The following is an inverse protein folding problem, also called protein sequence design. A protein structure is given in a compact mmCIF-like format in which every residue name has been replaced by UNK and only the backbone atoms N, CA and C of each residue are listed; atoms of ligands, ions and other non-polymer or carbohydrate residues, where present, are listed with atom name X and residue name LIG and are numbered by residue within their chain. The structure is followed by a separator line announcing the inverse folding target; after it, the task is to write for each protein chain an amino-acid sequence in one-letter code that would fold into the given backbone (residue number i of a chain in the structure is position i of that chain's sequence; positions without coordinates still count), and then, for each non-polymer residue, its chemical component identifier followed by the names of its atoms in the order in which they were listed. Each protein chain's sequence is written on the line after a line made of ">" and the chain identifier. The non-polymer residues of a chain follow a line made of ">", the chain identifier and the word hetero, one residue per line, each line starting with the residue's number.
data_IF_473192538007
#
_entry.id   IF_473192538007
#
_cell.length_a   1.000
_cell.length_b   1.000
_cell.length_c   1.000
_cell.angle_alpha   90.00
_cell.angle_beta   90.00
_cell.angle_gamma   90.00
#
_symmetry.space_group_name_H-M   'P 1'
#
loop_
_entity.id
_entity.type
_entity.pdbx_description
1 polymer ?
#
# COMPACT_ATOMS: atom_id res chain seq x y z
N UNK A 1 -10.85 -26.77 12.51
CA UNK A 1 -11.93 -25.22 12.71
C UNK A 1 -11.45 -23.91 12.39
N UNK A 2 -11.96 -23.46 12.17
CA UNK A 2 -11.33 -21.60 12.28
C UNK A 2 -10.68 -21.22 13.69
N UNK A 3 -9.82 -20.96 13.68
CA UNK A 3 -9.42 -20.48 14.73
C UNK A 3 -10.14 -19.21 15.38
N UNK A 4 -10.87 -18.41 14.46
CA UNK A 4 -10.95 -16.92 14.87
C UNK A 4 -12.37 -17.12 14.45
N UNK A 5 -13.33 -18.05 14.59
CA UNK A 5 -15.09 -17.65 14.05
C UNK A 5 -15.64 -19.49 14.52
N UNK A 6 -14.58 -19.94 15.04
CA UNK A 6 -15.16 -21.48 15.31
C UNK A 6 -15.91 -22.09 14.33
N UNK A 7 -16.17 -21.56 13.15
CA UNK A 7 -16.45 -22.15 11.95
C UNK A 7 -16.04 -23.81 11.75
N UNK A 8 -16.71 -24.74 10.77
CA UNK A 8 -15.48 -26.14 10.51
C UNK A 8 -15.59 -25.94 8.94
N UNK A 9 -16.30 -24.48 8.18
CA UNK A 9 -16.17 -24.75 6.86
C UNK A 9 -15.11 -24.65 6.18
N UNK A 10 -15.31 -25.54 5.12
CA UNK A 10 -13.84 -25.44 4.56
C UNK A 10 -13.99 -24.81 2.87
N UNK A 11 -12.73 -24.18 2.75
CA UNK A 11 -11.24 -24.47 3.18
C UNK A 11 -10.89 -23.67 4.26
N UNK A 12 -10.11 -24.34 4.86
CA UNK A 12 -9.63 -23.36 5.96
C UNK A 12 -8.02 -22.93 4.92
N UNK A 13 -7.72 -21.83 5.28
CA UNK A 13 -6.44 -21.23 4.72
C UNK A 13 -5.42 -20.74 5.91
N UNK A 14 -4.19 -21.07 5.74
CA UNK A 14 -3.02 -20.26 6.85
C UNK A 14 -2.44 -18.68 6.61
N UNK A 15 -3.35 -18.03 8.03
CA UNK A 15 -3.12 -16.74 7.97
C UNK A 15 -1.35 -16.56 8.77
N UNK A 16 -1.06 -15.46 8.45
CA UNK A 16 -0.03 -15.20 9.06
C UNK A 16 -0.29 -14.11 10.11
N UNK A 17 -0.32 -13.82 11.51
CA UNK A 17 0.11 -12.70 12.10
C UNK A 17 0.94 -11.92 12.80
N UNK A 18 1.05 -10.65 13.30
CA UNK A 18 2.54 -10.47 13.29
C UNK A 18 1.87 -9.82 14.69
N UNK A 19 1.85 -10.20 15.67
CA UNK A 19 2.08 -9.36 17.36
C UNK A 19 3.00 -8.54 18.12
N UNK A 20 3.51 -7.53 16.86
CA UNK A 20 4.43 -6.91 17.62
C UNK A 20 5.74 -7.64 17.61
N UNK A 21 6.28 -8.00 16.79
CA UNK A 21 7.10 -9.06 16.31
C UNK A 21 7.21 -10.61 16.69
N UNK A 22 5.96 -11.33 16.78
CA UNK A 22 5.78 -12.48 17.02
C UNK A 22 5.17 -12.77 16.15
N UNK A 23 5.82 -13.75 14.84
CA UNK A 23 4.60 -14.21 13.60
C UNK A 23 4.12 -15.55 14.61
N UNK A 24 2.61 -15.50 14.06
CA UNK A 24 1.69 -16.68 14.64
C UNK A 24 1.29 -17.29 13.44
N UNK A 25 1.28 -18.81 12.85
CA UNK A 25 0.39 -18.93 11.79
C UNK A 25 -0.94 -19.27 12.38
N UNK A 26 -1.94 -19.09 12.06
CA UNK A 26 -3.40 -19.66 12.20
C UNK A 26 -4.17 -20.17 10.86
N UNK A 27 -4.45 -21.36 11.33
CA UNK A 27 -5.87 -21.80 10.59
C UNK A 27 -7.30 -21.08 10.66
N UNK A 28 -8.01 -20.30 9.66
CA UNK A 28 -9.24 -19.61 9.74
C UNK A 28 -9.88 -19.90 8.35
N UNK A 29 -11.07 -19.41 8.25
CA UNK A 29 -11.83 -19.78 6.79
C UNK A 29 -11.73 -18.32 5.94
N UNK A 30 -12.11 -18.64 4.68
CA UNK A 30 -11.86 -17.42 4.06
C UNK A 30 -12.11 -16.25 4.16
N UNK A 31 -13.78 -16.10 5.04
CA UNK A 31 -14.24 -15.02 5.66
C UNK A 31 -13.69 -14.19 6.33
N UNK A 32 -13.22 -15.03 7.32
CA UNK A 32 -11.90 -14.19 8.37
C UNK A 32 -10.59 -14.03 7.77
N UNK A 33 -10.09 -14.76 6.68
CA UNK A 33 -8.86 -14.28 6.10
C UNK A 33 -8.97 -12.74 5.46
N UNK A 34 -10.02 -12.45 4.73
CA UNK A 34 -10.25 -11.38 4.38
C UNK A 34 -10.53 -10.42 5.51
N UNK A 35 -11.42 -10.48 6.01
CA UNK A 35 -11.39 -9.67 7.02
C UNK A 35 -10.27 -9.46 8.20
N UNK A 36 -9.65 -9.97 8.40
CA UNK A 36 -7.96 -9.58 9.02
C UNK A 36 -6.95 -9.18 8.11
N UNK A 37 -7.27 -8.73 6.59
CA UNK A 37 -6.26 -8.63 5.45
C UNK A 37 -7.06 -7.31 5.65
N UNK A 38 -8.26 -7.03 5.46
CA UNK A 38 -8.62 -5.81 5.29
C UNK A 38 -7.87 -5.07 6.06
N UNK A 39 -7.89 -5.38 7.50
CA UNK A 39 -6.93 -4.23 9.15
C UNK A 39 -5.75 -4.01 8.40
N UNK A 40 -4.69 -5.04 7.46
CA UNK A 40 -3.55 -4.49 6.82
C UNK A 40 -3.45 -3.51 6.14
N UNK A 41 -4.25 -2.83 5.80
CA UNK A 41 -3.91 -1.62 4.67
C UNK A 41 -2.88 -1.08 5.04
N UNK A 42 -1.31 -0.91 4.58
CA UNK A 42 -0.34 -0.13 4.76
C UNK A 42 -0.28 0.94 4.15
N UNK A 43 -0.20 1.78 4.99
CA UNK A 43 -0.68 2.98 4.18
C UNK A 43 0.55 3.14 3.66
N UNK A 44 0.47 3.99 1.98
CA UNK A 44 1.63 4.51 1.34
C UNK A 44 2.29 5.23 2.19
N UNK A 45 3.61 5.37 2.72
CA UNK A 45 4.51 6.29 3.64
C UNK A 45 5.74 6.46 2.53
N UNK A 46 5.57 7.48 2.48
CA UNK A 46 6.70 8.69 1.27
C UNK A 46 7.10 9.85 1.91
N UNK A 47 8.54 10.43 1.75
CA UNK A 47 9.00 11.52 2.38
C UNK A 47 8.48 12.66 1.07
N UNK A 48 8.05 13.92 1.18
CA UNK A 48 7.72 14.46 0.40
C UNK A 48 8.81 15.55 -0.66
N UNK A 49 8.74 15.42 -1.39
CA UNK A 49 10.13 16.43 -2.72
C UNK A 49 10.42 17.78 -2.03
N UNK A 50 9.44 17.97 -1.60
CA UNK A 50 9.13 20.07 -1.64
C UNK A 50 9.53 19.91 0.15
N UNK A 51 9.26 19.86 0.85
CA UNK A 51 9.25 20.23 2.18
C UNK A 51 9.84 18.88 3.55
N UNK A 52 10.22 17.51 3.00
CA UNK A 52 10.92 16.82 3.74
C UNK A 52 9.73 16.33 4.27
N UNK A 53 8.45 16.46 4.64
CA UNK A 53 7.65 15.71 5.78
C UNK A 53 7.59 14.61 5.33
N UNK A 54 7.29 13.62 6.00
CA UNK A 54 6.79 11.64 5.86
C UNK A 54 5.59 11.52 5.65
N UNK A 55 4.83 11.61 4.88
CA UNK A 55 3.49 11.50 4.56
C UNK A 55 2.94 9.97 4.15
N UNK A 56 1.55 9.79 4.43
CA UNK A 56 0.85 8.73 4.38
C UNK A 56 -0.61 8.61 3.36
N UNK A 57 -0.24 9.79 2.98
CA UNK A 57 -1.22 10.13 1.75
C UNK A 57 -0.22 10.55 0.56
N UNK A 58 0.47 10.45 -0.05
CA UNK A 58 1.24 11.09 -0.93
C UNK A 58 0.78 11.02 -2.43
N UNK A 59 1.17 11.82 -2.98
CA UNK A 59 0.34 12.38 -4.38
C UNK A 59 1.66 11.98 -5.51
N UNK A 60 1.66 11.36 -6.32
CA UNK A 60 2.84 11.57 -7.38
C UNK A 60 2.37 13.18 -8.26
N UNK A 61 3.42 13.35 -8.10
CA UNK A 61 3.62 14.64 -9.23
C UNK A 61 4.92 14.74 -10.24
N UNK A 62 5.15 13.92 -10.44
CA UNK A 62 6.35 13.45 -11.36
C UNK A 62 6.90 11.79 -11.87
N UNK A 63 6.93 11.63 -12.90
CA UNK A 63 7.40 10.39 -13.21
C UNK A 63 8.85 10.45 -13.95
N UNK A 64 10.09 9.95 -13.59
CA UNK A 64 11.47 10.40 -14.31
C UNK A 64 11.49 9.02 -15.13
N UNK A 65 11.50 9.07 -16.19
CA UNK A 65 11.58 8.25 -17.55
C UNK A 65 13.47 8.37 -17.29
N UNK A 66 13.91 6.90 -17.38
CA UNK A 66 15.53 7.21 -17.71
C UNK A 66 15.76 5.85 -18.89
N UNK A 67 16.76 5.77 -19.47
CA UNK A 67 17.01 4.78 -20.28
C UNK A 67 18.73 5.22 -20.14
N UNK A 68 19.52 4.16 -19.48
CA UNK A 68 18.85 2.92 -19.41
C UNK A 68 18.80 2.35 -18.42
N UNK A 69 18.85 3.05 -17.46
CA UNK A 69 18.54 2.88 -15.95
C UNK A 69 16.92 2.84 -15.44
N UNK A 70 16.26 2.29 -14.74
CA UNK A 70 14.89 2.13 -14.21
C UNK A 70 14.39 3.86 -13.79
N UNK A 71 13.61 4.32 -14.54
CA UNK A 71 12.63 5.60 -13.76
C UNK A 71 12.47 5.42 -12.38
N UNK A 72 11.96 6.37 -11.82
CA UNK A 72 11.38 6.58 -10.64
C UNK A 72 10.48 7.57 -10.34
N UNK A 73 9.38 6.98 -9.70
CA UNK A 73 8.23 8.23 -9.16
C UNK A 73 8.53 8.92 -8.12
N UNK A 74 7.89 10.39 -8.02
CA UNK A 74 8.60 11.42 -7.18
C UNK A 74 6.86 11.82 -6.84
N UNK A 75 7.24 12.07 -5.29
CA UNK A 75 5.86 12.17 -4.88
C UNK A 75 5.79 13.73 -3.32
N UNK A 76 4.53 14.19 -3.79
CA UNK A 76 4.53 15.15 -2.97
C UNK A 76 3.57 15.29 -1.62
N UNK A 77 3.49 15.78 -0.43
CA UNK A 77 2.53 15.92 0.64
C UNK A 77 1.05 16.50 -0.19
N UNK A 78 -0.16 16.28 0.50
CA UNK A 78 -1.62 16.87 -0.35
C UNK A 78 -0.96 18.14 -0.34
N UNK A 79 -0.36 18.89 1.16
CA UNK A 79 -0.73 20.69 0.69
C UNK A 79 0.20 21.02 -0.14
N UNK A 80 1.77 20.26 -1.08
CA UNK A 80 2.75 20.27 -1.64
C UNK A 80 2.49 20.15 -2.74
N UNK A 81 1.09 19.47 -2.92
CA UNK A 81 0.97 18.60 -4.26
C UNK A 81 0.12 19.87 -5.67
N UNK A 82 -0.18 21.12 -5.08
CA UNK A 82 -0.84 21.80 -6.05
C UNK A 82 0.47 23.04 -6.93
N UNK A 83 1.41 23.11 -6.17
CA UNK A 83 2.68 23.75 -6.70
C UNK A 83 3.57 23.30 -7.69
N UNK A 84 3.21 21.80 -7.58
CA UNK A 84 3.59 21.48 -8.97
C UNK A 84 2.68 21.24 -10.75
N UNK A 85 3.18 21.35 -11.56
CA UNK A 85 2.48 21.42 -12.53
C UNK A 85 1.61 20.02 -12.94
N UNK A 86 0.76 20.06 -12.96
CA UNK A 86 -0.09 18.83 -13.55
C UNK A 86 0.70 17.68 -14.30
N UNK A 87 0.61 16.27 -13.91
CA UNK A 87 1.27 15.21 -14.72
C UNK A 87 0.40 15.33 -16.34
N UNK A 88 1.68 15.72 -17.46
CA UNK A 88 1.17 15.44 -18.69
C UNK A 88 0.04 14.05 -18.81
N UNK A 89 -1.38 14.20 -19.59
CA UNK A 89 -1.67 13.30 -20.01
C UNK A 89 -1.08 12.02 -20.94
N UNK A 90 -1.20 10.56 -20.78
CA UNK A 90 -0.43 10.07 -21.94
C UNK A 90 -1.03 10.18 -23.50
N UNK A 91 -2.02 10.58 -23.21
CA UNK A 91 -2.50 11.16 -24.74
C UNK A 91 -1.99 12.48 -24.96
N UNK A 92 -1.58 13.02 -24.62
CA UNK A 92 -0.84 14.48 -24.68
C UNK A 92 0.51 14.56 -25.55
N UNK A 93 1.10 13.17 -25.62
CA UNK A 93 2.63 12.34 -26.01
C UNK A 93 2.64 11.44 -27.11
N UNK A 94 1.32 11.94 -27.92
CA UNK A 94 0.94 10.98 -29.14
C UNK A 94 1.29 11.99 -30.75
#
# INVERSE_FOLDING_TARGET
>A
MCEMCGSTEQPLVTVTMDSGGTVRHRQVCQRCARSDASTVVRRPVRMCVRCDRITDTPVLVSEVHQNPRPGFSVYACGDCAPHFPPLPDVFDLL
#
